data_IF_119124192792
#
_entry.id   IF_119124192792
#
_cell.length_a   1.000
_cell.length_b   1.000
_cell.length_c   1.000
_cell.angle_alpha   90.00
_cell.angle_beta   90.00
_cell.angle_gamma   90.00
#
_symmetry.space_group_name_H-M   'P 1'
#
loop_
_entity.id
_entity.type
_entity.pdbx_description
1 polymer ?
#
# COMPACT_ATOMS: atom_id res chain seq x y z
N UNK A 1 -14.43 3.52 24.06
CA UNK A 1 -13.79 2.28 23.59
C UNK A 1 -14.11 2.30 22.17
N UNK A 2 -15.32 1.78 21.94
CA UNK A 2 -15.79 1.16 20.58
C UNK A 2 -15.54 2.10 19.80
N UNK A 3 -16.23 3.65 19.73
CA UNK A 3 -16.14 4.95 18.80
C UNK A 3 -14.98 4.94 18.56
N UNK A 4 -13.92 5.18 18.94
CA UNK A 4 -12.50 5.36 18.66
C UNK A 4 -12.13 4.09 17.53
N UNK A 5 -12.75 2.75 18.02
CA UNK A 5 -12.20 1.67 16.88
C UNK A 5 -12.68 1.91 15.48
N UNK A 6 -14.21 2.20 15.44
CA UNK A 6 -15.29 2.38 14.26
C UNK A 6 -14.29 3.54 13.60
N UNK A 7 -14.11 4.58 14.18
CA UNK A 7 -13.76 5.96 13.56
C UNK A 7 -12.07 5.77 13.03
N UNK A 8 -10.77 5.02 13.90
CA UNK A 8 -10.11 4.21 12.75
C UNK A 8 -10.34 3.25 11.79
N UNK A 9 -10.95 2.44 11.73
CA UNK A 9 -11.53 1.56 10.64
C UNK A 9 -12.18 2.32 9.43
N UNK A 10 -13.02 3.23 9.53
CA UNK A 10 -14.02 4.28 8.70
C UNK A 10 -12.46 4.66 7.89
N UNK A 11 -11.45 5.18 8.72
CA UNK A 11 -10.22 6.35 8.04
C UNK A 11 -9.85 5.08 7.43
N UNK A 12 -9.46 4.30 7.89
CA UNK A 12 -8.28 3.38 7.34
C UNK A 12 -9.03 2.73 6.06
N UNK A 13 -10.19 2.21 5.96
CA UNK A 13 -10.81 2.25 4.75
C UNK A 13 -11.05 3.04 3.64
N UNK A 14 -11.32 4.56 4.23
CA UNK A 14 -11.33 5.59 3.34
C UNK A 14 -10.27 5.63 2.49
N UNK A 15 -8.85 5.64 3.30
CA UNK A 15 -7.21 5.87 2.87
C UNK A 15 -7.34 4.63 2.06
N UNK A 16 -7.60 3.61 1.98
CA UNK A 16 -7.49 2.62 1.52
C UNK A 16 -7.87 2.83 -0.20
N UNK A 17 -9.16 2.78 -0.41
CA UNK A 17 -10.23 3.33 -1.54
C UNK A 17 -9.28 4.20 -2.30
N UNK A 18 -9.35 5.52 -1.54
CA UNK A 18 -8.63 6.34 -2.01
C UNK A 18 -7.32 6.33 -2.52
N UNK A 19 -6.58 5.43 -2.14
CA UNK A 19 -5.60 4.98 -2.98
C UNK A 19 -5.50 3.75 -3.62
N UNK A 20 -6.55 3.04 -3.42
CA UNK A 20 -6.91 2.02 -4.97
C UNK A 20 -6.62 2.56 -6.36
N UNK A 21 -7.95 3.78 -5.80
CA UNK A 21 -8.49 4.29 -6.58
C UNK A 21 -7.28 5.35 -7.48
N UNK A 22 -6.48 6.13 -7.18
CA UNK A 22 -5.20 6.55 -7.11
C UNK A 22 -4.33 5.62 -8.62
N UNK A 23 -4.47 4.14 -7.58
CA UNK A 23 -3.38 3.73 -8.82
C UNK A 23 -3.92 3.02 -9.80
N UNK A 24 -4.97 3.12 -9.73
CA UNK A 24 -6.50 2.43 -11.01
C UNK A 24 -6.84 3.47 -12.16
N UNK A 25 -6.61 4.94 -11.43
CA UNK A 25 -6.87 5.83 -11.88
C UNK A 25 -5.93 5.88 -13.36
N UNK A 26 -7.07 5.02 -14.68
CA UNK A 26 -6.85 4.87 -15.98
C UNK A 26 -7.17 5.73 -17.38
N UNK A 27 -7.79 6.65 -16.50
CA UNK A 27 -8.62 7.89 -16.77
C UNK A 27 -7.95 9.56 -16.72
N UNK A 28 -6.88 9.66 -16.39
CA UNK A 28 -6.36 11.17 -15.12
C UNK A 28 -7.44 11.63 -14.50
N UNK A 29 -8.97 11.29 -13.79
CA UNK A 29 -9.75 11.49 -13.77
C UNK A 29 -9.92 12.41 -12.19
N UNK A 30 -8.47 11.93 -11.58
CA UNK A 30 -7.72 12.75 -10.41
C UNK A 30 -7.51 14.05 -10.46
N UNK A 31 -7.36 15.09 -9.70
CA UNK A 31 -6.87 16.41 -9.75
C UNK A 31 -5.34 15.77 -9.44
N UNK A 32 -4.25 16.71 -10.11
CA UNK A 32 -2.63 16.43 -9.87
C UNK A 32 -2.62 16.87 -7.94
N UNK A 33 -3.20 18.02 -8.05
CA UNK A 33 -3.32 18.47 -6.15
C UNK A 33 -3.71 17.35 -5.19
N UNK A 34 -4.75 16.38 -5.75
CA UNK A 34 -4.97 15.53 -4.72
C UNK A 34 -4.05 14.33 -4.41
N UNK A 35 -3.31 14.00 -5.44
CA UNK A 35 -2.33 13.11 -6.01
C UNK A 35 -1.40 13.63 -4.96
N UNK A 36 -0.59 14.77 -4.77
CA UNK A 36 0.33 15.11 -4.27
C UNK A 36 0.23 15.23 -2.85
N UNK A 37 -1.04 15.48 -2.47
CA UNK A 37 -1.20 15.24 -1.09
C UNK A 37 -1.34 14.02 -0.36
N UNK A 38 -2.05 12.63 -1.15
CA UNK A 38 -2.13 11.57 -0.53
C UNK A 38 -0.84 11.17 -0.85
N UNK A 39 0.51 11.48 -1.90
CA UNK A 39 1.11 10.50 -1.89
C UNK A 39 2.42 11.18 -0.66
N UNK A 40 2.21 12.74 -0.43
CA UNK A 40 2.80 13.13 1.06
C UNK A 40 2.84 13.08 2.18
N UNK A 41 1.19 12.12 2.42
CA UNK A 41 0.88 11.43 3.65
C UNK A 41 1.81 10.04 3.41
N UNK A 42 2.36 9.51 2.80
CA UNK A 42 3.31 8.53 2.58
C UNK A 42 4.56 8.55 2.73
N UNK A 43 5.11 7.62 4.27
CA UNK A 43 6.26 7.89 4.47
C UNK A 43 7.23 8.23 3.39
N UNK A 44 7.81 6.82 2.91
CA UNK A 44 9.03 6.84 2.20
C UNK A 44 9.02 7.77 0.56
N UNK A 45 7.74 7.64 0.16
CA UNK A 45 7.47 8.75 -1.37
C UNK A 45 7.84 10.44 -0.53
N UNK A 46 7.41 10.74 0.51
CA UNK A 46 7.67 11.92 1.16
C UNK A 46 8.86 11.83 1.61
N UNK A 47 9.99 10.59 1.86
CA UNK A 47 11.41 11.18 2.55
C UNK A 47 12.01 11.16 0.98
N UNK A 48 11.93 10.69 0.42
CA UNK A 48 13.00 10.77 -0.95
C UNK A 48 12.70 12.12 -1.71
N UNK A 49 11.27 12.64 -1.27
CA UNK A 49 11.07 13.95 -2.54
C UNK A 49 11.27 14.94 -1.31
N UNK A 50 11.69 15.17 0.08
CA UNK A 50 12.20 16.28 0.72
C UNK A 50 13.38 16.05 0.49
N UNK A 51 14.23 14.54 0.52
CA UNK A 51 15.96 15.19 0.17
C UNK A 51 16.40 15.29 -1.13
N UNK A 52 15.41 15.44 -1.99
CA UNK A 52 16.07 15.81 -3.64
C UNK A 52 15.68 17.20 -3.51
N UNK A 53 14.17 17.93 -2.84
CA UNK A 53 13.76 18.82 -3.16
C UNK A 53 13.12 19.52 -1.96
N UNK A 54 13.63 20.49 -1.06
CA UNK A 54 12.85 20.88 -0.21
C UNK A 54 11.48 22.14 -0.11
N UNK A 55 10.64 20.68 -0.39
CA UNK A 55 9.14 21.02 -0.88
C UNK A 55 8.11 20.99 0.08
N UNK A 56 7.24 21.41 -0.46
CA UNK A 56 5.93 21.62 0.43
C UNK A 56 5.80 19.63 0.84
N UNK A 57 5.82 18.58 0.13
CA UNK A 57 6.12 17.63 0.99
C UNK A 57 7.11 17.14 2.14
N UNK A 58 7.99 17.67 2.53
CA UNK A 58 8.36 18.03 4.03
C UNK A 58 7.88 18.05 5.16
N UNK A 59 6.49 18.95 4.87
CA UNK A 59 5.71 19.25 5.80
C UNK A 59 4.89 17.93 5.73
N UNK A 60 4.33 17.09 4.92
CA UNK A 60 3.99 15.30 5.16
C UNK A 60 4.57 14.54 5.70
N UNK A 61 5.80 14.77 5.43
CA UNK A 61 6.99 14.25 6.38
C UNK A 61 6.94 14.07 8.13
N UNK A 62 6.83 15.60 8.03
CA UNK A 62 7.05 15.98 9.64
C UNK A 62 5.72 15.57 10.22
N UNK A 63 4.44 16.09 9.55
CA UNK A 63 3.18 15.54 10.19
C UNK A 63 2.88 13.62 10.48
N UNK A 64 3.61 12.67 9.14
CA UNK A 64 4.13 11.32 9.26
C UNK A 64 4.96 11.24 10.63
N UNK A 65 5.98 11.52 10.81
CA UNK A 65 6.90 11.68 11.58
C UNK A 65 6.31 12.13 13.26
N UNK A 66 5.62 13.53 13.21
CA UNK A 66 5.39 13.39 14.66
C UNK A 66 3.78 12.64 14.94
N UNK A 67 3.12 12.15 14.21
CA UNK A 67 2.22 11.04 14.04
C UNK A 67 2.25 9.29 14.92
N UNK A 68 3.50 9.19 13.96
CA UNK A 68 3.72 8.17 14.66
C UNK A 68 4.64 8.45 16.02
N UNK A 69 5.29 9.25 16.30
CA UNK A 69 6.00 9.68 17.69
C UNK A 69 4.72 9.72 18.90
N UNK A 70 4.11 10.28 18.25
CA UNK A 70 2.82 10.55 19.62
C UNK A 70 2.04 9.10 19.55
N UNK A 71 1.31 8.84 18.23
CA UNK A 71 0.63 7.79 18.70
C UNK A 71 1.36 6.17 18.46
N UNK A 72 2.14 6.02 17.84
CA UNK A 72 3.08 5.00 18.10
C UNK A 72 2.56 4.38 15.96
N UNK A 73 1.79 3.51 16.47
CA UNK A 73 1.87 2.16 15.42
C UNK A 73 0.31 2.69 14.61
N UNK A 74 0.23 4.49 15.17
CA UNK A 74 -1.24 4.58 13.98
C UNK A 74 -1.26 4.56 12.47
N UNK A 75 -0.16 5.05 12.61
CA UNK A 75 0.09 4.96 10.65
C UNK A 75 -0.04 3.55 9.63
N UNK A 76 0.40 2.88 10.30
CA UNK A 76 0.40 1.18 10.28
C UNK A 76 -0.91 0.58 10.28
N UNK A 77 -1.89 1.46 10.77
CA UNK A 77 -3.33 0.98 10.88
C UNK A 77 -4.46 1.95 10.51
N UNK A 78 -3.74 2.88 9.89
CA UNK A 78 -5.05 3.97 9.71
C UNK A 78 -5.01 4.51 7.74
N UNK A 79 -3.15 4.87 7.44
CA UNK A 79 -2.79 4.97 6.75
C UNK A 79 -2.13 4.13 5.63
N UNK A 80 -1.47 3.41 5.82
CA UNK A 80 -1.09 2.34 5.01
C UNK A 80 -1.59 1.53 4.64
N UNK A 81 -2.26 1.51 3.25
CA UNK A 81 -2.75 0.44 2.21
C UNK A 81 -2.29 -1.03 2.70
N UNK A 82 -1.50 -0.91 2.73
CA UNK A 82 -1.27 -2.97 3.01
C UNK A 82 -1.49 -3.04 4.68
N UNK A 83 -1.26 -2.09 5.56
CA UNK A 83 -1.60 -2.78 6.54
C UNK A 83 -3.10 -3.15 6.72
N UNK A 84 -3.75 -1.95 6.18
CA UNK A 84 -5.15 -2.10 6.12
C UNK A 84 -5.88 -3.85 5.39
N UNK A 85 -4.85 -3.85 3.73
CA UNK A 85 -5.30 -5.14 3.53
C UNK A 85 -4.83 -6.54 4.28
N UNK A 86 -3.70 -6.09 5.16
CA UNK A 86 -3.79 -7.28 5.79
C UNK A 86 -4.43 -7.20 7.23
N UNK A 87 -5.55 -6.30 7.70
CA UNK A 87 -6.67 -5.95 8.68
C UNK A 87 -7.86 -7.03 8.22
N UNK A 88 -8.15 -5.95 6.58
CA UNK A 88 -9.43 -7.39 6.10
C UNK A 88 -8.96 -8.63 6.05
N UNK A 89 -7.73 -9.33 5.41
CA UNK A 89 -7.82 -10.41 5.52
C UNK A 89 -7.45 -11.35 6.50
N UNK A 90 -7.07 -10.70 7.72
CA UNK A 90 -6.96 -11.03 9.29
C UNK A 90 -8.49 -11.63 9.60
N UNK A 91 -9.46 -10.53 9.47
CA UNK A 91 -11.38 -10.52 9.43
C UNK A 91 -11.26 -11.75 9.27
N UNK A 92 -11.43 -11.74 7.67
CA UNK A 92 -11.76 -12.84 7.21
C UNK A 92 -11.24 -14.04 7.31
N UNK A 93 -10.08 -14.10 7.63
CA UNK A 93 -9.58 -15.73 8.19
C UNK A 93 -10.20 -15.99 9.81
N UNK A 94 -10.32 -15.11 10.57
CA UNK A 94 -10.96 -14.95 11.84
C UNK A 94 -12.70 -15.72 11.66
N UNK A 95 -13.65 -14.91 10.35
CA UNK A 95 -14.57 -15.40 10.42
C UNK A 95 -14.81 -16.77 9.82
N UNK A 96 -13.73 -17.47 8.57
CA UNK A 96 -14.00 -18.28 8.19
C UNK A 96 -13.45 -19.27 8.97
N UNK A 97 -12.44 -19.59 10.19
CA UNK A 97 -11.74 -20.14 10.57
C UNK A 97 -12.04 -20.22 12.17
N UNK A 98 -12.49 -21.89 12.78
CA UNK A 98 -12.68 -21.99 13.93
C UNK A 98 -11.63 -21.46 14.86
N UNK A 99 -10.54 -21.12 14.53
CA UNK A 99 -8.81 -20.57 14.83
C UNK A 99 -9.18 -19.26 15.76
N UNK A 100 -9.46 -19.01 16.57
CA UNK A 100 -9.62 -17.23 17.48
C UNK A 100 -8.67 -16.89 17.66
N UNK A 101 -7.10 -17.35 17.92
CA UNK A 101 -6.15 -17.28 18.61
C UNK A 101 -5.08 -17.15 17.56
N UNK A 102 -4.46 -15.69 17.16
CA UNK A 102 -3.49 -16.52 15.99
C UNK A 102 -2.18 -16.60 17.27
N UNK A 103 -1.12 -17.50 17.16
CA UNK A 103 0.20 -17.75 17.75
C UNK A 103 1.51 -16.60 17.93
N UNK A 104 0.96 -15.92 18.65
CA UNK A 104 1.92 -14.51 18.95
C UNK A 104 3.42 -15.06 18.85
N UNK A 105 4.29 -14.97 17.68
CA UNK A 105 5.27 -14.76 17.45
C UNK A 105 6.48 -13.85 17.78
N UNK A 106 7.09 -14.09 18.82
CA UNK A 106 7.73 -13.18 19.14
C UNK A 106 8.81 -12.28 18.22
N UNK A 107 8.71 -11.15 17.69
CA UNK A 107 9.44 -10.65 16.87
C UNK A 107 10.91 -10.25 16.97
N UNK A 108 11.89 -10.85 15.49
CA UNK A 108 13.37 -11.18 15.54
C UNK A 108 13.46 -9.52 15.85
N UNK A 109 13.92 -8.75 16.93
CA UNK A 109 14.10 -7.29 16.87
C UNK A 109 15.53 -6.99 15.84
N UNK A 110 16.37 -8.25 16.62
CA UNK A 110 17.67 -8.41 15.26
C UNK A 110 17.59 -8.04 13.96
N UNK A 111 16.90 -9.09 13.50
CA UNK A 111 16.33 -9.15 12.03
C UNK A 111 15.60 -7.82 11.39
N UNK A 112 14.71 -7.23 12.23
CA UNK A 112 14.10 -5.88 12.20
C UNK A 112 15.77 -4.58 11.57
N UNK A 113 16.33 -4.77 12.85
CA UNK A 113 17.17 -3.61 12.64
C UNK A 113 18.10 -3.66 11.79
N UNK A 114 18.78 -5.18 11.69
CA UNK A 114 19.59 -5.39 10.84
C UNK A 114 19.06 -4.83 9.47
N UNK A 115 17.88 -4.88 8.73
CA UNK A 115 17.44 -4.80 7.56
C UNK A 115 16.74 -3.44 7.25
N UNK A 116 16.73 -2.66 8.53
CA UNK A 116 16.45 -1.03 8.75
C UNK A 116 17.94 -0.27 8.20
N UNK A 117 18.83 -0.70 9.10
CA UNK A 117 20.40 -0.21 8.83
C UNK A 117 20.99 -0.57 7.36
N UNK A 118 20.94 -2.26 6.46
CA UNK A 118 21.33 -2.37 5.27
C UNK A 118 19.97 -1.63 4.48
N UNK A 119 18.95 -1.56 4.38
CA UNK A 119 18.23 -0.28 3.79
C UNK A 119 18.76 0.95 3.97
N UNK A 120 19.06 1.58 5.21
CA UNK A 120 19.83 2.84 5.41
C UNK A 120 20.77 3.12 4.94
N UNK A 121 22.06 2.26 4.90
CA UNK A 121 23.45 2.41 3.84
C UNK A 121 23.18 2.04 2.75
N UNK A 122 22.28 1.52 1.90
CA UNK A 122 22.20 1.46 1.19
C UNK A 122 21.57 2.55 0.13
N UNK A 123 20.81 3.31 1.32
CA UNK A 123 19.80 4.46 0.49
C UNK A 123 21.35 5.94 0.72
N UNK A 124 21.89 5.70 1.74
CA UNK A 124 23.18 6.87 1.35
C UNK A 124 23.94 6.47 0.80
N UNK A 125 24.11 5.13 0.05
CA UNK A 125 25.28 4.84 -1.36
C UNK A 125 24.10 5.13 -2.57
N UNK A 126 22.99 5.59 -2.46
CA UNK A 126 22.56 6.43 -3.62
C UNK A 126 21.66 4.90 -4.08
N UNK A 127 21.40 4.35 -3.40
CA UNK A 127 20.18 3.05 -3.77
C UNK A 127 19.00 3.04 -3.25
N UNK A 128 18.12 3.44 -3.55
CA UNK A 128 16.46 3.53 -3.52
C UNK A 128 16.25 1.87 -3.25
N UNK A 129 16.83 1.14 -4.13
CA UNK A 129 15.85 -0.02 -4.50
C UNK A 129 15.68 -1.28 -3.21
N UNK A 130 16.57 -1.02 -2.65
CA UNK A 130 16.12 -1.75 -0.87
C UNK A 130 14.92 -1.11 0.04
N UNK A 131 14.72 0.31 -0.45
CA UNK A 131 13.86 0.66 0.32
C UNK A 131 12.78 0.84 -0.54
N UNK A 132 12.87 0.44 -1.54
CA UNK A 132 10.99 0.72 -2.26
C UNK A 132 11.04 -0.92 -2.68
N UNK A 133 11.73 -1.70 -2.58
CA UNK A 133 11.23 -3.11 -2.16
C UNK A 133 10.26 -3.28 -0.93
N UNK A 134 10.89 -2.53 0.20
CA UNK A 134 10.51 -3.12 1.81
C UNK A 134 9.43 -2.00 1.75
N UNK A 135 8.98 -1.10 1.02
CA UNK A 135 8.07 -0.23 0.99
C UNK A 135 6.87 -0.67 0.89
N UNK A 136 5.78 -0.46 2.17
CA UNK A 136 4.66 -1.13 1.48
C UNK A 136 3.79 -0.21 0.93
N UNK A 137 3.40 1.23 0.58
CA UNK A 137 3.13 1.83 -0.46
C UNK A 137 3.64 1.43 -1.93
N UNK A 138 4.96 1.50 -2.17
CA UNK A 138 5.52 0.76 -3.46
C UNK A 138 4.67 -0.37 -4.23
N UNK A 139 4.61 -1.43 -3.05
CA UNK A 139 4.83 -2.77 -3.34
C UNK A 139 2.65 -2.71 -3.40
N UNK A 140 2.34 -2.27 -2.31
CA UNK A 140 0.86 -2.20 -2.92
C UNK A 140 0.28 -1.68 -4.08
N UNK A 141 0.90 -0.12 -4.76
CA UNK A 141 1.12 0.16 -6.33
C UNK A 141 1.39 -1.01 -6.90
N UNK A 142 2.16 -1.25 -6.87
CA UNK A 142 2.71 -2.63 -8.08
C UNK A 142 1.81 -4.22 -7.98
N UNK A 143 1.09 -4.30 -7.11
CA UNK A 143 0.37 -4.86 -6.82
C UNK A 143 -1.00 -4.78 -7.71
N UNK A 144 -1.05 -3.27 -7.18
CA UNK A 144 -2.75 -3.11 -8.12
C UNK A 144 -2.15 -2.69 -9.56
N UNK A 145 -1.40 -2.33 -10.06
CA UNK A 145 -0.63 -1.83 -11.41
C UNK A 145 -0.53 -3.19 -12.29
N UNK A 146 0.11 -3.83 -11.72
CA UNK A 146 0.50 -5.54 -12.51
C UNK A 146 -0.63 -6.03 -12.46
N UNK A 147 -1.15 -6.43 -11.06
CA UNK A 147 -2.74 -7.49 -11.22
C UNK A 147 -3.98 -6.89 -11.56
N UNK A 148 -4.18 -5.43 -11.15
CA UNK A 148 -5.77 -5.20 -11.02
C UNK A 148 -5.71 -4.15 -12.39
N UNK A 149 -5.12 -3.52 -12.55
CA UNK A 149 -5.31 -2.75 -13.79
C UNK A 149 -5.61 -3.10 -14.77
N UNK A 150 -4.91 -4.32 -15.42
CA UNK A 150 -5.04 -4.83 -16.77
C UNK A 150 -6.57 -5.41 -16.64
N UNK A 151 -7.32 -6.19 -15.41
CA UNK A 151 -8.59 -6.63 -15.74
C UNK A 151 -9.44 -5.07 -15.50
N UNK A 152 -9.19 -4.15 -14.62
CA UNK A 152 -10.43 -2.88 -15.62
C UNK A 152 -9.72 -2.91 -16.49
N UNK A 153 -8.96 -2.64 -17.03
CA UNK A 153 -8.44 -2.02 -18.50
C UNK A 153 -9.72 -2.99 -19.23
N UNK A 154 -9.24 -4.15 -19.18
CA UNK A 154 -10.08 -5.07 -19.93
C UNK A 154 -11.68 -5.24 -20.04
N UNK A 155 -11.91 -5.01 -18.46
CA UNK A 155 -13.05 -4.87 -17.70
C UNK A 155 -13.74 -3.83 -19.09
N UNK A 156 -13.12 -2.19 -18.62
CA UNK A 156 -13.49 -1.24 -19.63
C UNK A 156 -13.62 -1.07 -20.83
N UNK A 157 -12.62 -1.84 -21.57
CA UNK A 157 -12.54 -2.11 -23.30
C UNK A 157 -13.83 -3.01 -23.62
N UNK A 158 -14.51 -4.16 -22.86
CA UNK A 158 -15.09 -4.97 -23.07
C UNK A 158 -16.62 -3.95 -22.96
N UNK A 159 -17.02 -2.96 -21.98
CA UNK A 159 -18.04 -2.89 -21.71
C UNK A 159 -18.23 -1.27 -22.71
N UNK A 160 -16.91 -1.10 -23.00
CA UNK A 160 -16.84 -0.09 -24.49
C UNK A 160 -17.81 -0.82 -25.89
N UNK A 161 -17.35 -2.07 -26.30
CA UNK A 161 -17.28 -2.84 -27.15
C UNK A 161 -18.96 -2.72 -27.16
N UNK A 162 -19.39 -3.57 -25.71
CA UNK A 162 -20.84 -3.77 -25.79
C UNK A 162 -21.89 -2.62 -25.62
N UNK A 163 -21.62 -0.99 -25.11
CA UNK A 163 -21.72 -0.08 -25.66
C UNK A 163 -21.84 0.50 -26.47
N UNK A 164 -20.78 0.44 -27.63
CA UNK A 164 -20.31 0.61 -29.04
C UNK A 164 -21.46 -0.14 -29.66
N UNK A 165 -22.30 -1.38 -29.40
CA UNK A 165 -23.22 -1.92 -30.25
C UNK A 165 -24.81 -1.01 -30.04
N UNK A 166 -24.75 -0.36 -28.89
CA UNK A 166 -26.02 0.22 -28.36
C UNK A 166 -26.15 1.58 -28.85
N UNK A 167 -24.85 2.04 -29.82
CA UNK A 167 -24.84 3.37 -30.06
C UNK A 167 -24.29 4.40 -28.86
N UNK A 168 -23.63 4.36 -27.47
CA UNK A 168 -23.51 4.67 -26.79
C UNK A 168 -21.98 4.95 -26.73
N UNK A 169 -21.35 6.37 -27.52
CA UNK A 169 -20.10 6.41 -27.53
C UNK A 169 -19.30 7.16 -26.42
N UNK A 170 -19.89 6.70 -25.00
CA UNK A 170 -19.58 7.66 -23.26
C UNK A 170 -18.49 7.59 -22.70
N UNK A 171 -17.67 6.29 -23.42
CA UNK A 171 -16.45 5.50 -23.12
C UNK A 171 -15.10 5.51 -23.73
N UNK A 172 -14.19 6.15 -23.46
CA UNK A 172 -13.05 5.92 -23.94
C UNK A 172 -12.46 4.38 -24.34
N UNK A 173 -11.89 3.86 -24.91
CA UNK A 173 -11.08 2.94 -25.28
C UNK A 173 -9.50 3.46 -24.29
N UNK A 174 -9.10 2.04 -23.70
CA UNK A 174 -7.97 2.79 -23.10
C UNK A 174 -6.74 1.47 -23.62
N UNK A 175 -5.66 1.51 -24.11
CA UNK A 175 -4.87 0.69 -24.15
C UNK A 175 -4.01 0.29 -23.14
N UNK A 176 -3.99 -1.00 -22.95
CA UNK A 176 -3.37 -1.88 -22.23
C UNK A 176 -2.02 -1.03 -22.08
N UNK A 177 -1.47 -1.23 -21.16
CA UNK A 177 -0.35 -1.11 -20.96
C UNK A 177 0.71 -2.64 -20.86
N UNK A 178 1.95 -2.48 -21.45
CA UNK A 178 2.55 -3.58 -21.39
C UNK A 178 3.20 -3.74 -19.94
N UNK A 179 2.98 -4.43 -19.42
CA UNK A 179 3.42 -4.79 -17.72
C UNK A 179 4.28 -5.93 -18.04
N UNK A 180 5.62 -5.98 -17.52
CA UNK A 180 6.42 -6.74 -17.87
C UNK A 180 6.14 -7.97 -16.82
N UNK A 181 6.70 -9.22 -17.31
CA UNK A 181 5.95 -10.42 -16.68
C UNK A 181 6.84 -10.50 -15.56
N UNK A 182 8.38 -10.27 -15.21
CA UNK A 182 8.87 -10.15 -14.15
C UNK A 182 8.07 -9.67 -12.93
N UNK A 183 7.44 -8.59 -13.42
CA UNK A 183 6.59 -7.18 -12.46
C UNK A 183 5.31 -8.45 -11.93
N UNK A 184 4.96 -8.55 -12.62
CA UNK A 184 3.46 -9.52 -12.07
C UNK A 184 4.13 -10.76 -11.30
N UNK A 185 5.27 -11.50 -11.80
CA UNK A 185 5.23 -12.46 -10.81
C UNK A 185 5.79 -11.97 -10.06
N UNK A 186 6.69 -11.01 -9.33
CA UNK A 186 7.32 -10.54 -8.15
C UNK A 186 5.98 -10.30 -7.26
N UNK A 187 4.94 -9.23 -8.00
CA UNK A 187 3.57 -8.81 -7.29
C UNK A 187 2.81 -10.00 -6.78
N UNK A 188 2.72 -11.24 -7.70
CA UNK A 188 2.16 -12.08 -7.42
C UNK A 188 2.55 -12.91 -6.05
N UNK A 189 4.32 -13.24 -6.38
CA UNK A 189 4.63 -14.00 -5.20
C UNK A 189 4.25 -12.75 -3.82
N UNK A 190 5.01 -11.84 -4.10
CA UNK A 190 4.97 -10.60 -3.01
C UNK A 190 3.14 -10.54 -2.24
N UNK A 191 2.48 -10.64 -2.94
CA UNK A 191 0.67 -10.55 -2.44
C UNK A 191 0.35 -11.90 -1.52
N UNK A 192 0.88 -13.18 -2.24
CA UNK A 192 1.14 -14.35 -1.69
C UNK A 192 1.56 -14.52 -0.31
N UNK A 193 2.71 -14.07 0.26
CA UNK A 193 3.41 -14.18 1.41
C UNK A 193 2.85 -13.37 2.13
N UNK A 194 2.50 -11.95 1.47
CA UNK A 194 1.82 -11.17 2.67
C UNK A 194 0.52 -11.78 2.99
N UNK A 195 -0.49 -12.53 2.15
CA UNK A 195 -1.47 -12.96 2.66
C UNK A 195 -1.58 -14.71 3.21
N UNK A 196 -0.22 -14.94 3.14
CA UNK A 196 -0.36 -16.22 3.97
C UNK A 196 0.10 -16.02 5.28
N UNK A 197 1.18 -14.39 5.24
CA UNK A 197 1.49 -14.49 6.62
C UNK A 197 0.12 -13.88 7.50
N UNK A 198 -0.79 -12.86 6.99
CA UNK A 198 -1.83 -12.20 7.51
C UNK A 198 -2.57 -13.74 8.11
N UNK A 199 -2.90 -14.35 7.31
CA UNK A 199 -4.02 -15.82 7.98
C UNK A 199 -3.28 -16.32 8.84
N UNK A 200 -1.91 -16.61 8.79
CA UNK A 200 -1.20 -17.44 10.07
C UNK A 200 -0.46 -16.80 11.23
N UNK A 201 -0.26 -15.52 11.15
CA UNK A 201 0.34 -14.98 11.87
C UNK A 201 -0.27 -13.28 12.26
N UNK A 202 -1.51 -12.91 11.96
CA UNK A 202 -1.63 -11.54 11.78
C UNK A 202 -0.77 -10.80 11.03
N UNK A 203 -0.32 -9.65 11.63
CA UNK A 203 0.61 -8.54 10.89
C UNK A 203 2.03 -8.76 11.12
N UNK A 204 2.28 -9.92 10.80
CA UNK A 204 3.83 -10.26 11.23
C UNK A 204 4.64 -9.07 9.86
N UNK A 205 3.95 -9.16 8.93
CA UNK A 205 4.99 -8.45 7.94
C UNK A 205 5.22 -6.83 8.83
N UNK A 206 4.33 -6.08 8.76
CA UNK A 206 4.63 -4.82 9.35
C UNK A 206 5.22 -4.56 10.56
N UNK A 207 5.44 -5.52 11.18
CA UNK A 207 5.74 -6.04 12.73
C UNK A 207 7.49 -6.43 12.40
N UNK A 208 7.96 -7.00 11.44
CA UNK A 208 9.32 -7.64 11.22
C UNK A 208 10.24 -7.24 10.02
N UNK A 209 9.43 -6.84 8.90
CA UNK A 209 9.91 -6.62 7.67
C UNK A 209 9.66 -5.08 7.55
N UNK A 210 8.57 -4.37 7.81
CA UNK A 210 8.46 -3.03 7.31
C UNK A 210 9.03 -2.10 7.71
N UNK A 211 9.93 -0.75 7.35
CA UNK A 211 10.98 -0.06 7.95
C UNK A 211 10.26 1.15 8.67
N UNK A 212 8.97 1.35 8.53
CA UNK A 212 7.79 2.43 9.13
C UNK A 212 7.16 1.57 10.27
N UNK A 213 7.22 0.34 10.21
CA UNK A 213 6.78 -0.59 11.88
C UNK A 213 7.86 -0.20 13.03
N UNK A 214 8.61 0.24 12.78
CA UNK A 214 9.70 0.03 14.07
C UNK A 214 9.19 0.74 15.49
N UNK A 215 9.46 0.01 15.99
CA UNK A 215 8.87 0.24 17.59
C UNK A 215 9.06 2.07 18.31
#
# INVERSE_FOLDING_TARGET
MQRLKSIRVVVSLLFFFLLSILFLDVGGLIPPSLTIVLVALQFVPSLTKTLALLSVTSLGLLFVVVLTLAFGRVYCSSLCPLGTLQDIVIRLARRNSRRRWFRYKKQPVLLHYSLLAVAAIAFVGGSALLLNLLEPFSNYGKILSSLVNPIVVLGNNAAVSVFGHFGLYSLPSIALRNVHVSTILFSLIFLGVILYMSYNHGRLFCNSLCPAGAP
#
